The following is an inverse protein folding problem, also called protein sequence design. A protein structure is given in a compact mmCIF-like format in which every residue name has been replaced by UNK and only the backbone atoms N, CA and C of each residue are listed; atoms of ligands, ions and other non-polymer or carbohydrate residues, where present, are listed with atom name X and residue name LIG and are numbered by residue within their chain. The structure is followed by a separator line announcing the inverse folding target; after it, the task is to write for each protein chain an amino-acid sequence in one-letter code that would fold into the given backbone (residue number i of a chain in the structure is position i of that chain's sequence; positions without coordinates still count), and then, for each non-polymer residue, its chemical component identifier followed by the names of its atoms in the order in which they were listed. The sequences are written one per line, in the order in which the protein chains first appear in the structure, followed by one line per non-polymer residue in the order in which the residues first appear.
data_IF_141737363754
#
_entry.id   IF_141737363754
#
_cell.length_a   1.000
_cell.length_b   1.000
_cell.length_c   1.000
_cell.angle_alpha   90.00
_cell.angle_beta   90.00
_cell.angle_gamma   90.00
#
_symmetry.space_group_name_H-M   'P 1'
#
loop_
_entity.id
_entity.type
_entity.pdbx_description
1 polymer ?
#
# COMPACT_ATOMS: atom_id res chain seq x y z
N UNK A 1 -8.38 22.82 1.20
CA UNK A 1 -7.51 21.94 2.15
C UNK A 1 -8.77 20.71 1.86
N UNK A 2 -9.97 20.86 1.69
CA UNK A 2 -11.16 19.46 2.07
C UNK A 2 -10.86 18.11 0.44
N UNK A 3 -11.09 19.10 -0.75
CA UNK A 3 -10.42 18.60 -1.90
C UNK A 3 -8.72 17.80 -2.38
N UNK A 4 -7.73 18.36 -1.14
CA UNK A 4 -6.56 17.18 -1.62
C UNK A 4 -6.43 16.42 -0.26
N UNK A 5 -7.52 16.46 0.81
CA UNK A 5 -7.52 15.47 1.68
C UNK A 5 -8.57 13.96 0.99
N UNK A 6 -9.49 14.74 0.14
CA UNK A 6 -9.79 13.48 -0.83
C UNK A 6 -9.17 12.66 -1.76
N UNK A 7 -8.43 13.78 -2.22
CA UNK A 7 -6.76 13.16 -3.71
C UNK A 7 -6.23 12.29 -2.31
N UNK A 8 -5.87 12.66 -1.24
CA UNK A 8 -4.92 11.50 -0.83
C UNK A 8 -5.58 10.39 -0.21
N UNK A 9 -6.91 10.24 0.08
CA UNK A 9 -7.15 9.14 0.26
C UNK A 9 -7.74 8.19 -0.55
N UNK A 10 -8.40 9.14 -1.66
CA UNK A 10 -7.80 8.11 -2.77
C UNK A 10 -6.39 7.36 -3.39
N UNK A 11 -5.56 8.43 -3.29
CA UNK A 11 -4.29 7.56 -3.33
C UNK A 11 -4.09 7.03 -2.02
N UNK A 12 -4.47 6.90 -1.38
CA UNK A 12 -4.00 5.52 -0.22
C UNK A 12 -4.82 4.35 -0.54
N UNK A 13 -6.76 4.33 -0.94
CA UNK A 13 -7.04 3.37 -1.54
C UNK A 13 -5.81 2.82 -2.92
N UNK A 14 -5.82 4.05 -3.62
CA UNK A 14 -5.12 2.69 -4.81
C UNK A 14 -3.74 2.45 -4.23
N UNK A 15 -3.30 2.65 -2.95
CA UNK A 15 -1.96 2.02 -2.35
C UNK A 15 -2.11 0.57 -2.46
N UNK A 16 -3.77 0.12 -1.84
CA UNK A 16 -4.26 -1.03 -1.15
C UNK A 16 -4.57 -2.10 -2.14
N UNK A 17 -4.73 -1.36 -3.13
CA UNK A 17 -4.80 -2.17 -4.12
C UNK A 17 -4.42 -3.29 -4.47
N UNK A 18 -3.27 -3.14 -5.06
CA UNK A 18 -2.21 -4.21 -5.44
C UNK A 18 -1.42 -5.29 -4.09
N UNK A 19 -1.28 -4.42 -2.88
CA UNK A 19 -1.12 -4.82 -2.15
C UNK A 19 -1.16 -6.33 -1.92
N UNK A 20 -3.16 -6.92 -1.92
CA UNK A 20 -3.26 -7.75 -2.01
C UNK A 20 -3.44 -8.79 -3.00
N UNK A 21 -3.00 -8.28 -4.31
CA UNK A 21 -3.23 -9.06 -5.49
C UNK A 21 -2.11 -10.17 -5.68
N UNK A 22 -1.00 -9.73 -5.30
CA UNK A 22 0.16 -11.07 -5.56
C UNK A 22 -0.36 -12.22 -5.36
N UNK A 23 -0.39 -12.21 -3.83
CA UNK A 23 -1.08 -13.50 -2.68
C UNK A 23 -2.23 -13.61 -3.60
N UNK A 24 -3.41 -12.94 -3.58
CA UNK A 24 -4.91 -13.73 -4.00
C UNK A 24 -4.46 -14.18 -5.81
N UNK A 25 -3.91 -13.78 -6.26
CA UNK A 25 -3.69 -14.43 -8.11
C UNK A 25 -2.44 -15.73 -7.58
N UNK A 26 -1.66 -16.02 -7.05
CA UNK A 26 -0.44 -16.62 -7.22
C UNK A 26 -1.25 -18.18 -7.61
N UNK A 27 -2.22 -18.29 -7.09
CA UNK A 27 -2.96 -19.90 -7.39
C UNK A 27 -3.00 -19.91 -8.87
N UNK A 28 -3.48 -19.03 -9.37
CA UNK A 28 -3.75 -19.33 -10.69
C UNK A 28 -2.19 -18.89 -11.55
N UNK A 29 -1.69 -17.86 -11.18
CA UNK A 29 -0.14 -17.63 -11.79
C UNK A 29 0.75 -18.35 -11.74
N UNK A 30 1.12 -19.83 -10.83
CA UNK A 30 2.68 -20.43 -10.34
C UNK A 30 2.16 -21.26 -11.95
N UNK A 31 1.19 -21.67 -12.13
CA UNK A 31 1.15 -22.39 -13.12
C UNK A 31 0.70 -22.46 -14.42
N UNK A 32 0.37 -20.93 -14.67
CA UNK A 32 0.59 -20.63 -15.95
C UNK A 32 2.22 -19.94 -16.32
N UNK A 33 3.36 -19.89 -15.07
CA UNK A 33 4.34 -19.43 -15.54
C UNK A 33 5.40 -20.30 -15.12
N UNK A 34 4.88 -21.84 -15.28
CA UNK A 34 5.95 -22.68 -14.87
C UNK A 34 6.58 -22.70 -14.07
N UNK A 35 6.52 -22.11 -12.93
CA UNK A 35 7.11 -21.85 -11.13
C UNK A 35 6.73 -22.99 -10.48
N UNK A 36 7.59 -22.58 -9.34
CA UNK A 36 7.47 -23.06 -7.90
C UNK A 36 6.02 -22.34 -6.96
N UNK A 37 5.59 -23.29 -6.20
CA UNK A 37 4.50 -22.32 -5.42
C UNK A 37 5.33 -20.98 -4.49
N UNK A 38 6.89 -21.46 -4.25
CA UNK A 38 7.53 -20.75 -3.41
C UNK A 38 7.77 -19.43 -4.32
N UNK A 39 8.01 -19.40 -5.40
CA UNK A 39 8.57 -18.45 -6.18
C UNK A 39 7.62 -17.04 -6.09
N UNK A 40 6.40 -17.18 -5.60
CA UNK A 40 6.17 -15.36 -4.94
C UNK A 40 6.26 -14.82 -3.59
N UNK A 41 7.28 -15.40 -2.96
CA UNK A 41 8.57 -15.10 -2.10
C UNK A 41 9.02 -14.16 -2.43
N UNK A 42 10.00 -14.74 -3.74
CA UNK A 42 10.65 -13.54 -4.25
C UNK A 42 10.49 -12.38 -4.98
N UNK A 43 9.13 -12.28 -5.53
CA UNK A 43 8.59 -11.29 -6.46
C UNK A 43 8.02 -10.41 -4.98
N UNK A 44 7.75 -11.07 -3.23
CA UNK A 44 7.12 -10.13 -2.49
C UNK A 44 8.49 -9.74 -1.91
N UNK A 45 9.58 -10.51 -1.59
CA UNK A 45 10.99 -9.82 -1.16
C UNK A 45 11.49 -8.22 -2.16
N UNK A 46 11.27 -8.60 -3.27
CA UNK A 46 11.93 -7.50 -4.59
C UNK A 46 11.05 -6.59 -4.16
N UNK A 47 9.69 -6.29 -4.11
CA UNK A 47 8.72 -5.43 -3.51
C UNK A 47 9.46 -4.78 -2.24
N UNK A 48 9.14 -5.49 -1.28
CA UNK A 48 9.34 -5.19 0.00
C UNK A 48 11.06 -4.48 0.08
N UNK A 49 11.88 -5.02 -0.38
CA UNK A 49 13.40 -4.33 -0.68
C UNK A 49 13.19 -3.11 -1.50
N UNK A 50 12.01 -2.76 -2.00
CA UNK A 50 11.87 -1.78 -3.03
C UNK A 50 11.17 -0.66 -2.23
N UNK A 51 10.60 -1.06 -1.08
CA UNK A 51 10.14 -0.24 0.05
C UNK A 51 10.43 0.47 1.12
N UNK A 52 11.25 -0.52 1.64
CA UNK A 52 11.86 -0.35 2.38
C UNK A 52 13.41 0.51 1.97
N UNK A 53 13.67 0.33 0.57
CA UNK A 53 14.53 1.36 0.11
C UNK A 53 13.94 2.82 0.16
N UNK A 54 12.95 2.97 -0.65
CA UNK A 54 12.22 4.29 -1.26
C UNK A 54 11.80 4.90 0.00
N UNK A 55 11.05 4.16 1.31
CA UNK A 55 10.87 4.87 2.13
C UNK A 55 11.81 5.58 3.29
N UNK A 56 12.71 4.79 3.29
CA UNK A 56 14.06 5.51 3.88
C UNK A 56 14.79 6.68 2.58
N UNK A 57 14.66 7.25 1.68
CA UNK A 57 15.01 7.37 0.89
C UNK A 57 13.86 9.38 0.75
N UNK A 58 12.49 8.75 1.07
CA UNK A 58 11.49 9.74 0.86
C UNK A 58 11.69 11.19 1.13
N UNK A 59 12.16 11.08 2.57
CA UNK A 59 12.33 12.64 2.92
C UNK A 59 13.65 13.26 1.95
N UNK A 60 14.53 13.04 1.30
CA UNK A 60 15.48 13.61 0.64
C UNK A 60 14.41 14.10 -0.21
N UNK A 61 13.68 12.84 -1.05
CA UNK A 61 12.64 13.44 -2.06
C UNK A 61 11.87 14.30 -2.51
N UNK A 62 11.17 14.00 -0.83
CA UNK A 62 9.95 15.21 -0.63
C UNK A 62 10.44 16.85 -0.25
N UNK A 63 12.13 16.63 -0.18
CA UNK A 63 11.98 18.08 0.65
C UNK A 63 12.91 18.68 -0.96
N UNK A 64 13.43 17.69 -1.61
CA UNK A 64 13.85 18.35 -3.04
C UNK A 64 12.73 18.52 -4.12
N UNK A 65 11.62 17.79 -4.27
CA UNK A 65 10.34 17.87 -4.86
C UNK A 65 9.50 17.96 -4.85
N UNK A 66 9.14 18.33 -3.19
CA UNK A 66 7.84 18.21 -2.77
C UNK A 66 6.49 17.15 -2.66
N UNK A 67 6.01 16.70 -1.59
CA UNK A 67 4.97 15.82 -1.43
C UNK A 67 4.01 15.09 -2.52
N UNK A 68 3.62 15.90 -3.48
CA UNK A 68 2.78 16.18 -4.54
C UNK A 68 3.34 15.53 -5.98
N UNK A 69 4.34 15.90 -6.32
CA UNK A 69 5.40 15.61 -7.01
C UNK A 69 6.35 14.11 -7.17
N UNK A 70 6.39 14.33 -5.46
CA UNK A 70 6.86 12.16 -5.43
C UNK A 70 5.55 11.94 -5.63
N UNK A 71 4.42 11.54 -4.68
CA UNK A 71 3.14 10.81 -4.97
C UNK A 71 2.87 10.54 -6.05
N UNK A 72 2.92 11.85 -7.03
CA UNK A 72 2.49 11.57 -8.82
C UNK A 72 2.98 10.72 -8.73
N UNK A 73 4.81 10.92 -9.33
CA UNK A 73 5.83 9.61 -9.47
C UNK A 73 5.57 8.28 -8.71
N UNK A 74 5.32 8.29 -7.61
CA UNK A 74 5.40 7.19 -7.20
C UNK A 74 3.95 6.47 -7.50
N UNK A 75 2.89 6.94 -7.65
CA UNK A 75 1.52 6.30 -8.22
C UNK A 75 2.13 5.83 -9.27
N UNK A 76 2.47 6.79 -10.06
CA UNK A 76 2.97 6.71 -12.00
C UNK A 76 3.53 4.93 -12.15
N UNK A 77 4.94 5.17 -10.84
CA UNK A 77 5.57 3.69 -11.04
C UNK A 77 4.70 2.46 -11.08
N UNK A 78 3.84 2.49 -9.87
CA UNK A 78 3.02 1.27 -9.46
C UNK A 78 2.23 1.17 -10.79
N UNK A 79 1.13 2.19 -11.43
CA UNK A 79 0.61 2.23 -12.40
C UNK A 79 1.04 1.09 -13.56
N UNK A 80 2.59 1.47 -13.76
CA UNK A 80 3.09 1.34 -15.28
C UNK A 80 3.41 -0.48 -14.57
N UNK A 81 4.36 -0.31 -13.33
CA UNK A 81 4.23 -1.59 -13.17
C UNK A 81 3.40 -2.69 -12.82
N UNK A 82 2.23 -2.52 -12.54
CA UNK A 82 0.73 -3.45 -12.53
C UNK A 82 0.72 -3.62 -13.97
N UNK A 83 0.26 -2.56 -14.74
CA UNK A 83 0.47 -2.81 -16.52
C UNK A 83 1.40 -3.41 -16.72
N UNK A 84 2.28 -3.75 -16.32
CA UNK A 84 3.96 -4.53 -17.02
C UNK A 84 3.26 -6.26 -16.62
N UNK A 85 2.68 -6.09 -15.34
CA UNK A 85 2.67 -7.73 -14.50
C UNK A 85 1.11 -7.95 -15.66
N UNK A 86 0.23 -7.13 -15.91
CA UNK A 86 -0.96 -8.05 -16.73
C UNK A 86 -0.11 -8.05 -18.08
N UNK A 87 0.75 -7.43 -18.47
CA UNK A 87 0.73 -8.61 -19.62
C UNK A 87 2.45 -8.98 -20.11
N UNK A 88 2.81 -9.21 -18.72
CA UNK A 88 3.62 -10.24 -18.20
C UNK A 88 3.41 -12.01 -18.73
N UNK A 89 4.35 -12.30 -19.42
CA UNK A 89 4.03 -13.97 -19.88
C UNK A 89 5.28 -14.91 -19.19
N UNK A 90 6.32 -14.08 -18.26
CA UNK A 90 7.39 -14.59 -17.56
C UNK A 90 7.79 -14.38 -16.39
N UNK A 91 8.02 -15.25 -15.31
CA UNK A 91 8.64 -15.45 -14.00
C UNK A 91 9.39 -13.92 -14.11
N UNK A 92 10.25 -13.66 -15.02
CA UNK A 92 11.87 -12.70 -14.33
C UNK A 92 11.01 -11.44 -15.17
N UNK A 93 10.21 -11.57 -16.18
CA UNK A 93 9.28 -9.83 -16.05
C UNK A 93 8.51 -9.50 -15.30
N UNK A 94 7.98 -10.70 -13.98
CA UNK A 94 7.36 -9.97 -13.57
C UNK A 94 8.27 -9.68 -12.16
N UNK A 95 9.02 -10.35 -11.77
CA UNK A 95 10.54 -9.82 -10.64
C UNK A 95 10.67 -8.20 -11.46
N UNK A 96 11.11 -8.11 -12.38
CA UNK A 96 11.36 -6.56 -12.99
C UNK A 96 10.74 -5.78 -12.99
N UNK A 97 9.40 -5.84 -12.74
CA UNK A 97 8.29 -5.07 -13.19
C UNK A 97 7.49 -5.17 -11.36
N UNK A 98 8.46 -5.89 -10.30
CA UNK A 98 8.29 -5.67 -8.76
C UNK A 98 8.96 -4.75 -8.44
N UNK A 99 10.29 -4.07 -8.89
CA UNK A 99 10.95 -3.28 -8.51
C UNK A 99 10.56 -1.76 -8.93
N UNK A 100 10.09 -1.23 -9.82
CA UNK A 100 9.16 0.34 -9.70
C UNK A 100 8.22 -0.42 -8.82
N UNK A 101 7.56 -1.21 -8.94
CA UNK A 101 6.12 -1.68 -8.04
C UNK A 101 6.35 -1.24 -6.00
N UNK A 102 7.55 -1.73 -5.71
CA UNK A 102 8.14 -1.34 -4.60
C UNK A 102 8.33 -0.32 -4.57
N UNK A 103 8.99 0.52 -5.18
CA UNK A 103 9.81 1.47 -5.12
C UNK A 103 8.72 2.81 -4.79
N UNK A 104 7.58 2.71 -6.02
CA UNK A 104 6.85 3.98 -6.04
C UNK A 104 5.65 3.42 -4.76
N UNK A 105 5.42 2.09 -4.07
CA UNK A 105 4.52 2.13 -2.89
C UNK A 105 5.21 2.56 -1.46
N UNK A 106 6.51 2.29 -1.47
CA UNK A 106 7.38 2.67 -0.23
C UNK A 106 7.03 4.15 0.00
N UNK A 107 7.55 4.75 -1.62
CA UNK A 107 7.34 6.55 -1.24
C UNK A 107 6.27 7.04 -1.53
N UNK A 108 5.47 6.51 -1.94
CA UNK A 108 4.09 7.21 -2.00
C UNK A 108 3.30 6.99 -0.22
N UNK A 109 3.78 5.79 0.80
CA UNK A 109 3.47 5.65 1.86
C UNK A 109 3.78 6.66 2.79
N UNK A 110 5.20 6.51 2.38
CA UNK A 110 6.07 7.94 3.24
C UNK A 110 5.39 9.15 3.09
N UNK A 111 5.45 9.59 2.11
CA UNK A 111 5.09 10.85 1.69
C UNK A 111 3.78 11.51 2.14
N UNK A 112 2.81 10.33 1.66
CA UNK A 112 1.38 11.16 2.47
C UNK A 112 1.31 10.54 3.91
N UNK A 113 1.87 9.78 4.54
CA UNK A 113 1.62 9.63 6.26
C UNK A 113 2.41 10.73 6.53
N UNK A 114 3.60 11.21 6.10
CA UNK A 114 3.82 12.47 6.71
C UNK A 114 3.39 13.82 6.52
N UNK A 115 2.87 13.84 5.20
CA UNK A 115 1.91 14.69 4.87
C UNK A 115 0.94 14.87 5.84
N UNK A 116 0.09 13.88 6.30
CA UNK A 116 -1.10 14.03 6.87
C UNK A 116 -0.50 14.19 8.45
N UNK A 117 0.33 13.92 8.99
CA UNK A 117 1.03 14.23 10.15
C UNK A 117 1.16 15.16 10.36
N UNK A 118 1.80 16.32 9.88
CA UNK A 118 2.23 17.82 9.36
C UNK A 118 0.96 18.49 8.98
N UNK A 119 -0.01 18.05 8.38
CA UNK A 119 -1.12 18.85 8.45
C UNK A 119 -2.18 18.97 8.83
N UNK A 120 -2.92 17.69 9.00
CA UNK A 120 -4.26 17.36 9.52
C UNK A 120 -4.10 16.97 10.74
N UNK A 121 -5.19 16.90 11.63
CA UNK A 121 -5.63 15.91 12.71
C UNK A 121 -5.20 14.54 12.94
N UNK A 122 -4.95 14.15 13.97
CA UNK A 122 -4.66 12.72 14.25
C UNK A 122 -5.61 12.00 13.66
N UNK A 123 -6.94 11.80 13.53
CA UNK A 123 -7.95 11.52 13.54
C UNK A 123 -8.17 11.01 11.85
N UNK A 124 -7.33 12.07 10.73
CA UNK A 124 -7.22 11.51 9.68
C UNK A 124 -6.17 10.58 9.02
N UNK A 125 -5.04 10.34 10.45
CA UNK A 125 -4.35 9.37 10.03
C UNK A 125 -4.78 7.72 10.49
N UNK A 126 -5.97 7.86 11.05
CA UNK A 126 -6.67 6.30 11.27
C UNK A 126 -7.57 6.42 9.92
N UNK A 127 -7.89 6.97 9.45
CA UNK A 127 -8.75 7.01 8.04
C UNK A 127 -7.83 6.77 7.05
N UNK A 128 -6.79 7.53 6.62
CA UNK A 128 -6.01 7.46 5.74
C UNK A 128 -5.53 5.81 5.92
N UNK A 129 -5.42 4.95 6.74
CA UNK A 129 -5.27 3.43 6.98
C UNK A 129 -6.77 2.46 6.39
N UNK A 130 -7.63 3.26 7.28
CA UNK A 130 -9.10 2.43 6.69
C UNK A 130 -9.02 2.79 4.99
N UNK A 131 -8.72 3.80 4.60
CA UNK A 131 -9.14 4.23 3.10
C UNK A 131 -8.00 2.89 2.20
N UNK A 132 -6.90 2.45 3.09
CA UNK A 132 -5.62 1.34 2.25
C UNK A 132 -6.62 0.54 2.71
N UNK A 133 -7.19 -0.27 3.64
CA UNK A 133 -8.18 -0.91 3.85
C UNK A 133 -9.06 -1.73 2.93
N UNK A 134 -9.80 -0.50 2.65
CA UNK A 134 -10.62 -0.60 1.58
C UNK A 134 -10.15 -1.21 0.45
N UNK A 135 -9.13 -0.28 -0.38
CA UNK A 135 -8.14 -0.54 -1.61
C UNK A 135 -7.96 -2.03 -1.92
N UNK A 136 -6.95 -2.61 -0.27
CA UNK A 136 -6.62 -3.87 -0.04
C UNK A 136 -7.78 -5.18 -0.01
N UNK A 137 -9.09 -4.92 0.07
CA UNK A 137 -10.08 -5.29 0.44
C UNK A 137 -10.81 -5.82 -1.20
N UNK A 138 -10.65 -4.56 -2.32
CA UNK A 138 -11.37 -4.31 -3.56
C UNK A 138 -9.93 -5.10 -4.44
N UNK A 139 -9.11 -5.46 -3.93
CA UNK A 139 -7.81 -5.94 -4.87
C UNK A 139 -8.36 -6.90 -5.38
N UNK A 140 -8.52 -7.79 -4.20
CA UNK A 140 -9.23 -9.71 -4.62
C UNK A 140 -10.55 -10.27 -5.17
N UNK A 141 -11.06 -8.81 -4.80
CA UNK A 141 -12.14 -8.43 -5.37
C UNK A 141 -12.76 -8.57 -6.92
N UNK A 142 -12.02 -7.65 -7.66
CA UNK A 142 -11.57 -7.33 -8.76
C UNK A 142 -11.24 -8.66 -9.67
N UNK A 143 -10.02 -9.25 -8.91
CA UNK A 143 -9.52 -10.34 -9.70
C UNK A 143 -9.93 -11.49 -9.79
N UNK A 144 -10.94 -11.76 -8.42
CA UNK A 144 -11.83 -12.82 -8.21
C UNK A 144 -12.98 -12.79 -9.33
N UNK A 145 -13.54 -11.56 -9.43
CA UNK A 145 -14.21 -11.24 -10.83
C UNK A 145 -13.84 -11.70 -12.22
N UNK A 146 -12.53 -11.11 -12.41
CA UNK A 146 -11.70 -11.18 -13.49
C UNK A 146 -10.78 -12.64 -13.93
N UNK A 147 -11.33 -13.92 -12.75
CA UNK A 147 -10.52 -15.24 -12.91
C UNK A 147 -12.25 -15.83 -12.99
N UNK A 148 -13.36 -15.60 -12.47
CA UNK A 148 -14.57 -15.82 -12.91
C UNK A 148 -15.26 -15.56 -14.71
N UNK A 149 -14.66 -14.48 -14.98
CA UNK A 149 -15.40 -14.14 -16.10
C UNK A 149 -14.63 -14.51 -17.56
N UNK A 150 -13.14 -13.86 -17.29
CA UNK A 150 -12.24 -14.38 -18.13
C UNK A 150 -11.34 -15.49 -18.01
N UNK A 151 -11.15 -16.24 -16.82
CA UNK A 151 -10.25 -17.29 -16.52
C UNK A 151 -8.61 -16.80 -16.48
N UNK A 152 -8.58 -15.41 -16.40
CA UNK A 152 -7.64 -14.41 -16.84
C UNK A 152 -6.80 -13.58 -15.58
N UNK A 153 -5.90 -14.28 -14.70
CA UNK A 153 -5.36 -12.73 -13.72
C UNK A 153 -4.38 -11.96 -14.11
N UNK A 154 -4.13 -11.87 -15.82
CA UNK A 154 -3.69 -10.92 -15.93
C UNK A 154 -4.59 -9.03 -16.47
N UNK A 155 -5.75 -10.01 -16.57
CA UNK A 155 -7.42 -8.62 -16.76
C UNK A 155 -7.21 -8.30 -15.61
N UNK A 156 -7.79 -8.88 -14.39
CA UNK A 156 -7.24 -8.18 -13.22
C UNK A 156 -6.48 -7.24 -12.37
N UNK A 157 -5.18 -7.60 -12.89
CA UNK A 157 -4.29 -6.64 -12.91
C UNK A 157 -4.27 -5.35 -13.98
N UNK A 158 -4.35 -5.61 -15.00
CA UNK A 158 -5.10 -4.54 -16.09
C UNK A 158 -5.82 -3.90 -15.43
N UNK A 159 -7.26 -4.00 -14.77
CA UNK A 159 -8.08 -3.41 -14.30
C UNK A 159 -7.82 -2.53 -13.26
N UNK A 160 -6.78 -2.90 -12.08
CA UNK A 160 -6.41 -2.14 -11.36
C UNK A 160 -5.38 -1.26 -11.68
N UNK A 161 -4.59 -1.63 -12.71
CA UNK A 161 -3.31 -0.95 -13.35
C UNK A 161 -4.32 0.62 -14.32
N UNK A 162 -5.42 -0.16 -15.18
CA UNK A 162 -6.36 1.28 -15.70
C UNK A 162 -6.73 2.35 -14.26
N UNK A 163 -7.38 1.67 -13.29
CA UNK A 163 -7.93 2.82 -12.10
C UNK A 163 -6.82 3.30 -11.75
N UNK A 164 -5.44 3.01 -11.11
CA UNK A 164 -4.17 3.84 -11.09
C UNK A 164 -4.01 4.65 -11.80
N UNK A 165 -4.09 4.67 -13.28
CA UNK A 165 -3.70 5.65 -14.12
C UNK A 165 -4.53 6.52 -14.09
N UNK A 166 -5.93 6.45 -14.14
CA UNK A 166 -7.07 7.39 -14.14
C UNK A 166 -6.46 8.32 -13.05
N UNK A 167 -6.28 8.32 -11.18
CA UNK A 167 -5.60 8.54 -10.07
C UNK A 167 -4.48 9.66 -10.82
N UNK A 168 -3.33 8.85 -11.65
CA UNK A 168 -2.32 9.31 -12.22
C UNK A 168 -2.25 10.90 -12.55
N UNK A 169 -3.73 10.78 -13.49
CA UNK A 169 -4.15 11.80 -14.22
C UNK A 169 -4.69 12.75 -13.05
N UNK A 170 -5.33 12.34 -12.32
CA UNK A 170 -6.07 13.13 -11.29
C UNK A 170 -5.30 13.95 -10.14
N UNK A 171 -3.70 13.45 -10.12
CA UNK A 171 -3.07 13.98 -9.06
C UNK A 171 -1.96 14.49 -10.07
N UNK A 172 -2.01 14.82 -11.33
CA UNK A 172 -0.69 15.37 -12.17
C UNK A 172 -1.85 16.72 -12.26
N UNK A 173 -3.07 17.10 -12.40
CA UNK A 173 -4.10 18.12 -12.02
C UNK A 173 -3.85 18.83 -10.85
N UNK A 174 -3.58 17.86 -9.91
CA UNK A 174 -3.73 18.71 -8.58
C UNK A 174 -2.48 19.22 -7.87
N UNK A 175 -1.67 18.90 -9.12
CA UNK A 175 -0.30 19.21 -8.19
C UNK A 175 0.03 20.95 -7.92
N UNK A 176 -0.74 21.82 -8.32
CA UNK A 176 -1.01 23.27 -8.13
C UNK A 176 -1.67 23.20 -6.83
N UNK A 177 -2.50 22.55 -6.23
CA UNK A 177 -2.96 22.55 -4.92
C UNK A 177 -1.86 22.27 -3.50
N UNK A 178 -1.55 20.96 -4.06
CA UNK A 178 -0.15 20.71 -2.84
C UNK A 178 1.00 21.82 -2.52
N UNK A 179 1.16 22.94 -3.48
CA UNK A 179 2.10 23.76 -3.56
C UNK A 179 1.36 25.02 -2.66
N UNK A 180 0.02 25.11 -3.17
CA UNK A 180 -0.85 26.09 -2.44
C UNK A 180 -1.03 25.87 -0.74
N UNK A 181 -1.14 24.40 -0.27
CA UNK A 181 -0.88 23.95 1.13
C UNK A 181 0.52 23.92 1.57
N UNK A 182 1.60 23.74 0.53
CA UNK A 182 2.66 24.06 1.71
C UNK A 182 3.40 25.51 1.56
N UNK A 183 3.22 26.32 0.75
CA UNK A 183 3.28 27.26 0.86
C UNK A 183 2.65 28.24 1.97
N UNK A 184 1.86 28.03 2.39
CA UNK A 184 0.81 28.42 4.19
C UNK A 184 1.74 28.63 4.68
N UNK A 185 2.14 27.16 5.20
CA UNK A 185 2.83 26.71 6.47
C UNK A 185 4.50 27.40 6.28
N UNK A 186 4.99 27.71 5.17
CA UNK A 186 6.92 27.98 5.34
C UNK A 186 6.98 29.70 6.25
N UNK A 187 5.43 29.99 6.80
CA UNK A 187 5.54 31.27 7.80
C UNK A 187 4.89 31.92 8.95
N UNK A 188 4.58 30.07 9.13
CA UNK A 188 4.19 29.36 10.63
C UNK A 188 5.42 28.90 11.50
N UNK A 189 6.33 29.07 11.65
CA UNK A 189 7.04 28.69 12.96
C UNK A 189 7.87 27.17 12.28
N UNK A 190 9.07 27.28 11.88
CA UNK A 190 10.33 26.11 11.91
C UNK A 190 10.20 26.21 13.90
N UNK A 191 9.55 25.30 13.87
CA UNK A 191 9.67 24.89 15.51
C UNK A 191 10.91 23.96 14.92
N UNK A 192 11.85 23.95 15.70
CA UNK A 192 12.64 23.57 16.03
C UNK A 192 12.53 21.75 16.40
N UNK A 193 11.68 21.01 15.64
CA UNK A 193 11.88 19.20 15.77
C UNK A 193 13.15 18.64 15.39
N UNK A 194 14.02 18.57 16.58
CA UNK A 194 14.89 17.67 16.91
C UNK A 194 14.50 16.46 15.91
N UNK A 195 14.95 16.31 14.95
CA UNK A 195 15.42 15.19 14.08
C UNK A 195 15.93 14.32 15.03
N UNK A 196 15.32 13.00 16.01
CA UNK A 196 15.85 12.11 16.23
C UNK A 196 16.50 11.31 15.57
N UNK A 197 17.74 10.99 15.47
CA UNK A 197 18.88 9.95 15.25
C UNK A 197 18.06 8.26 15.66
N UNK A 198 17.85 7.50 14.35
CA UNK A 198 17.88 6.04 15.26
C UNK A 198 18.10 5.70 16.46
N UNK A 199 19.41 5.65 17.15
CA UNK A 199 19.77 5.27 18.14
C UNK A 199 19.06 5.92 19.37
N UNK A 200 18.76 7.44 18.76
CA UNK A 200 18.09 7.90 20.02
C UNK A 200 16.46 7.50 20.12
N UNK A 201 15.78 7.40 18.88
CA UNK A 201 14.62 6.91 19.17
C UNK A 201 14.64 5.50 19.53
N UNK A 202 15.77 4.60 19.32
CA UNK A 202 15.23 3.34 20.38
C UNK A 202 15.60 3.28 21.96
N UNK A 203 16.11 4.71 22.16
CA UNK A 203 16.42 4.82 23.85
C UNK A 203 14.92 5.56 24.04
N UNK A 204 13.93 5.91 23.08
CA UNK A 204 13.07 6.15 24.27
C UNK A 204 12.18 5.30 24.94
N UNK A 205 11.67 5.17 25.89
CA UNK A 205 10.57 4.28 26.42
C UNK A 205 9.68 3.55 26.00
N UNK A 206 9.41 2.75 25.82
CA UNK A 206 8.62 2.05 25.04
C UNK A 206 8.58 1.84 24.02
N UNK A 207 10.24 2.28 22.91
CA UNK A 207 9.86 2.80 21.23
C UNK A 207 10.02 0.94 20.91
N UNK A 208 10.95 0.04 21.75
CA UNK A 208 11.57 -1.85 21.65
C UNK A 208 10.21 -2.54 21.62
N UNK A 209 9.85 -1.93 22.47
CA UNK A 209 7.92 -2.46 22.76
C UNK A 209 6.78 -2.76 21.30
N UNK A 210 7.01 -1.13 21.17
CA UNK A 210 5.89 -0.75 20.01
C UNK A 210 6.84 -1.74 18.77
N UNK A 211 7.75 -1.16 18.08
CA UNK A 211 8.36 -1.87 17.08
C UNK A 211 8.32 -3.34 16.73
N UNK A 212 8.62 -4.01 18.09
CA UNK A 212 8.52 -5.02 18.19
C UNK A 212 6.68 -5.57 17.55
N UNK A 213 6.07 -5.56 18.59
CA UNK A 213 4.48 -5.50 18.16
C UNK A 213 4.27 -4.88 16.74
N UNK A 214 4.07 -4.04 16.30
CA UNK A 214 4.36 -3.75 14.80
C UNK A 214 4.80 -4.47 13.51
N UNK A 215 5.76 -4.82 14.46
CA UNK A 215 6.92 -6.17 13.38
C UNK A 215 5.94 -7.68 13.13
N UNK A 216 5.78 -8.34 14.29
CA UNK A 216 4.63 -9.19 14.34
C UNK A 216 3.04 -8.93 14.01
N UNK A 217 2.29 -7.80 14.15
CA UNK A 217 1.20 -7.61 13.20
C UNK A 217 1.73 -7.44 11.80
N UNK A 218 2.78 -6.71 11.28
CA UNK A 218 3.34 -7.02 9.64
C UNK A 218 3.46 -8.11 9.50
N UNK A 219 4.01 -9.25 10.21
CA UNK A 219 4.71 -10.32 9.77
C UNK A 219 3.29 -11.13 9.48
N UNK A 220 2.45 -11.45 10.14
CA UNK A 220 0.85 -12.15 10.29
C UNK A 220 0.36 -11.35 9.17
N UNK A 221 -0.17 -10.10 8.74
CA UNK A 221 -0.73 -9.46 7.55
C UNK A 221 -0.22 -9.99 6.22
N UNK A 222 1.14 -9.79 6.32
CA UNK A 222 2.12 -10.32 5.17
C UNK A 222 1.94 -11.42 4.91
N UNK A 223 2.05 -12.39 5.78
CA UNK A 223 1.99 -13.61 5.64
C UNK A 223 0.87 -14.21 5.23
N UNK A 224 -0.45 -13.80 5.56
CA UNK A 224 -1.98 -14.26 4.88
C UNK A 224 -2.30 -13.44 4.18
N UNK A 225 -1.41 -12.52 3.65
CA UNK A 225 -2.18 -11.43 2.04
C UNK A 225 -1.31 -12.31 1.25
N UNK A 226 0.45 -12.87 1.70
CA UNK A 226 0.68 -13.44 0.17
C UNK A 226 0.65 -14.93 0.35
N UNK A 227 0.24 -16.20 1.21
CA UNK A 227 0.08 -17.41 0.93
C UNK A 227 -1.65 -17.44 1.33
N UNK A 228 -2.67 -16.98 1.87
CA UNK A 228 -3.93 -17.33 2.34
C UNK A 228 -4.66 -18.08 1.04
N UNK A 229 -4.22 -17.29 -0.34
CA UNK A 229 -5.35 -17.71 -1.23
C UNK A 229 -4.86 -19.16 -1.77
N UNK A 230 -3.26 -19.13 -1.71
CA UNK A 230 -2.66 -20.18 -1.64
C UNK A 230 -3.18 -21.62 -1.13
N UNK A 231 -2.70 -21.61 0.16
CA UNK A 231 -3.45 -22.25 1.42
C UNK A 231 -4.69 -22.92 0.74
N UNK A 232 -5.63 -21.76 0.38
CA UNK A 232 -7.06 -22.28 0.48
C UNK A 232 -7.16 -23.43 -0.91
N UNK A 233 -6.48 -22.84 -2.23
CA UNK A 233 -6.86 -23.39 -2.79
C UNK A 233 -5.99 -24.93 -3.07
N UNK A 234 -4.63 -25.06 -2.20
CA UNK A 234 -3.77 -26.00 -2.29
C UNK A 234 -4.22 -27.30 -1.15
N UNK A 235 -4.57 -26.88 -0.24
CA UNK A 235 -4.26 -27.61 1.34
C UNK A 235 -6.13 -27.79 1.23
N UNK A 236 -6.70 -27.32 0.77
CA UNK A 236 -8.47 -26.82 1.31
C UNK A 236 -9.39 -27.04 0.25
N UNK A 237 -8.83 -27.33 -1.15
CA UNK A 237 -9.54 -27.68 -2.05
C UNK A 237 -10.40 -26.64 -2.99
N UNK A 238 -10.21 -25.56 -2.86
CA UNK A 238 -11.21 -24.11 -2.61
C UNK A 238 -11.11 -23.69 -3.67
N UNK A 239 -11.70 -23.33 -4.66
CA UNK A 239 -11.46 -22.53 -6.08
C UNK A 239 -10.31 -20.88 -6.06
N UNK A 240 -9.57 -20.97 -7.17
CA UNK A 240 -9.09 -20.05 -7.10
C UNK A 240 -9.48 -18.71 -6.83
N UNK A 241 -10.76 -18.44 -7.51
CA UNK A 241 -11.60 -17.44 -7.54
C UNK A 241 -12.46 -17.06 -6.01
N UNK A 242 -12.84 -18.35 -5.85
CA UNK A 242 -13.70 -18.15 -4.12
C UNK A 242 -12.47 -18.16 -3.42
N UNK A 243 -11.09 -18.15 -2.91
CA UNK A 243 -9.71 -18.00 -2.36
C UNK A 243 -9.46 -16.30 -2.22
N UNK A 244 -9.62 -15.84 -3.50
CA UNK A 244 -9.54 -14.24 -3.79
C UNK A 244 -10.30 -13.60 -3.05
N UNK A 245 -11.69 -13.91 -3.03
CA UNK A 245 -12.99 -13.07 -2.12
C UNK A 245 -12.50 -13.68 -1.09
N UNK A 246 -12.21 -14.51 -0.65
CA UNK A 246 -12.11 -15.10 0.97
C UNK A 246 -11.26 -13.95 1.47
N UNK A 247 -9.88 -13.84 1.04
CA UNK A 247 -8.85 -12.80 1.29
C UNK A 247 -9.28 -11.48 1.06
N UNK A 248 -10.19 -11.26 0.47
CA UNK A 248 -10.93 -10.02 0.53
C UNK A 248 -12.02 -9.81 1.80
N UNK A 249 -12.47 -10.76 2.20
CA UNK A 249 -12.87 -10.68 3.92
C UNK A 249 -11.69 -10.61 4.84
N UNK A 250 -10.53 -11.51 4.69
CA UNK A 250 -9.81 -11.06 6.13
C UNK A 250 -9.19 -9.29 5.63
N UNK A 251 -9.30 -8.64 4.45
CA UNK A 251 -8.68 -7.28 4.29
C UNK A 251 -9.96 -6.03 5.29
N UNK A 252 -11.60 -6.76 4.68
CA UNK A 252 -12.23 -6.41 5.11
C UNK A 252 -12.22 -6.24 6.93
N UNK A 253 -11.76 -7.51 7.74
CA UNK A 253 -11.95 -7.11 8.75
C UNK A 253 -10.73 -6.37 9.55
N UNK A 254 -9.59 -6.50 8.68
CA UNK A 254 -8.32 -5.58 8.99
C UNK A 254 -8.86 -4.18 9.36
N UNK A 255 -9.75 -3.70 8.15
CA UNK A 255 -10.40 -2.75 7.61
C UNK A 255 -10.87 -2.03 9.10
N UNK A 256 -11.78 -2.66 9.25
CA UNK A 256 -12.79 -2.70 10.39
C UNK A 256 -12.38 -2.37 11.76
N UNK A 257 -11.00 -3.71 11.82
CA UNK A 257 -10.57 -3.34 12.61
C UNK A 257 -9.47 -2.15 13.17
N UNK A 258 -9.04 -1.70 12.37
CA UNK A 258 -8.38 -0.26 12.34
C UNK A 258 -9.34 0.63 12.74
N UNK A 259 -10.56 0.84 11.73
CA UNK A 259 -11.47 1.61 11.81
C UNK A 259 -12.11 1.77 13.76
N UNK A 260 -12.38 0.73 14.19
CA UNK A 260 -12.79 0.11 15.77
C UNK A 260 -12.19 0.84 16.83
N UNK A 261 -10.19 0.71 16.57
CA UNK A 261 -9.29 0.93 17.13
C UNK A 261 -9.48 2.51 17.12
N UNK A 262 -9.25 3.40 15.80
CA UNK A 262 -9.47 4.82 15.85
C UNK A 262 -10.74 5.47 16.65
N UNK A 263 -11.80 4.82 16.99
CA UNK A 263 -12.93 4.91 17.96
C UNK A 263 -12.63 4.83 19.20
N UNK A 264 -12.20 4.11 19.89
CA UNK A 264 -11.53 3.49 20.80
C UNK A 264 -10.88 4.34 21.64
N UNK A 265 -9.74 4.89 20.52
CA UNK A 265 -8.46 5.69 20.88
C UNK A 265 -8.71 6.70 21.37
N UNK A 266 -9.99 7.49 20.83
CA UNK A 266 -11.16 8.63 20.96
C UNK A 266 -11.31 8.80 22.26
N UNK A 267 -12.52 7.54 22.70
CA UNK A 267 -12.71 7.27 24.43
C UNK A 267 -12.03 7.03 25.19
N UNK A 268 -11.18 6.16 25.27
CA UNK A 268 -9.75 5.56 25.99
C UNK A 268 -9.00 6.43 25.93
N UNK A 269 -9.33 7.55 26.56
CA UNK A 269 -7.72 9.01 26.63
C UNK A 269 -6.74 8.19 27.68
N UNK A 270 -5.51 8.26 27.22
CA UNK A 270 -4.09 8.40 27.98
C UNK A 270 -3.82 7.74 28.99
N UNK A 271 -5.02 7.55 30.32
CA UNK A 271 -4.69 7.21 31.58
C UNK A 271 -5.10 5.85 32.02
N UNK A 272 -5.21 4.79 30.92
CA UNK A 272 -5.20 3.46 31.77
C UNK A 272 -4.97 2.51 30.88
#
# INVERSE_FOLDING_TARGET
MVLLLVIIYLAFISLGLPDSLLGSAWPSMYGDLGVSIGSAGIISMIISGGTILSSLLSDRLIRRFGTGLVTFISVAMTAIALMGFSLSGSFIMLCICAVPLGLGAGSVDAALNNFVALHYKAKHMSWLHCFWGIGASIGPIILSYSLIQWKSWNIGYRAISIIQIVLVIVLLISLPLWRKVSSVQSGSDESNQQILSFPELLRLPGAKQVLIAFFCYCAIENTVGLWGSTYLVTVRGVSAETAASWISLYYIGITLGRLLSGFLAIKLRHKQ
#
